data_IF_246556402586
#
_entry.id   IF_246556402586
#
_cell.length_a   1.000
_cell.length_b   1.000
_cell.length_c   1.000
_cell.angle_alpha   90.00
_cell.angle_beta   90.00
_cell.angle_gamma   90.00
#
_symmetry.space_group_name_H-M   'P 1'
#
loop_
_entity.id
_entity.type
_entity.pdbx_description
1 polymer ?
#
# COMPACT_ATOMS: atom_id res chain seq x y z
N UNK A 1 -51.03 -21.76 -7.04
CA UNK A 1 -50.16 -22.22 -7.43
C UNK A 1 -48.89 -21.38 -7.75
N UNK A 2 -48.77 -21.02 -9.09
CA UNK A 2 -48.37 -20.34 -10.13
C UNK A 2 -47.93 -19.54 -9.73
N UNK A 3 -48.06 -18.61 -8.95
CA UNK A 3 -47.62 -17.00 -8.42
C UNK A 3 -46.28 -17.35 -7.42
N UNK A 4 -46.10 -18.65 -6.59
CA UNK A 4 -45.69 -18.94 -5.97
C UNK A 4 -43.90 -19.65 -6.77
N UNK A 5 -43.97 -20.48 -7.64
CA UNK A 5 -43.04 -20.65 -8.45
C UNK A 5 -42.52 -19.27 -9.45
N UNK A 6 -42.96 -18.16 -9.67
CA UNK A 6 -42.58 -17.27 -10.02
C UNK A 6 -41.43 -16.29 -9.34
N UNK A 7 -42.15 -16.30 -7.77
CA UNK A 7 -42.00 -15.60 -6.51
C UNK A 7 -40.34 -16.26 -6.54
N UNK A 8 -40.25 -17.31 -6.52
CA UNK A 8 -39.30 -18.44 -5.80
C UNK A 8 -38.10 -18.33 -7.08
N UNK A 9 -38.78 -18.67 -8.65
CA UNK A 9 -38.16 -17.83 -9.59
C UNK A 9 -37.18 -16.94 -9.73
N UNK A 10 -37.88 -15.42 -9.17
CA UNK A 10 -37.45 -14.15 -9.38
C UNK A 10 -36.38 -13.98 -7.77
N UNK A 11 -36.98 -14.63 -7.00
CA UNK A 11 -35.70 -14.88 -5.33
C UNK A 11 -34.67 -15.36 -5.91
N UNK A 12 -34.49 -16.27 -6.96
CA UNK A 12 -32.77 -17.77 -7.13
C UNK A 12 -32.07 -16.81 -8.06
N UNK A 13 -33.33 -15.69 -9.31
CA UNK A 13 -32.47 -15.25 -10.10
C UNK A 13 -31.59 -13.95 -9.40
N UNK A 14 -32.39 -13.18 -8.34
CA UNK A 14 -32.13 -12.08 -7.60
C UNK A 14 -30.15 -12.65 -6.89
N UNK A 15 -30.60 -13.94 -6.03
CA UNK A 15 -29.71 -14.43 -5.34
C UNK A 15 -28.35 -14.29 -6.11
N UNK A 16 -28.35 -14.99 -7.07
CA UNK A 16 -27.75 -14.97 -8.60
C UNK A 16 -27.12 -14.00 -8.85
N UNK A 17 -27.70 -12.85 -9.04
CA UNK A 17 -27.18 -11.67 -10.02
C UNK A 17 -25.96 -10.62 -8.58
N UNK A 18 -26.85 -11.12 -7.46
CA UNK A 18 -26.50 -10.42 -6.41
C UNK A 18 -25.09 -10.94 -6.51
N UNK A 19 -24.50 -12.52 -6.20
CA UNK A 19 -23.33 -12.72 -6.07
C UNK A 19 -22.69 -12.74 -7.14
N UNK A 20 -22.62 -12.76 -8.07
CA UNK A 20 -22.55 -11.98 -9.38
C UNK A 20 -21.58 -10.59 -9.69
N UNK A 21 -22.88 -9.77 -8.93
CA UNK A 21 -21.74 -8.47 -8.81
C UNK A 21 -21.00 -8.44 -7.77
N UNK A 22 -21.26 -9.09 -6.68
CA UNK A 22 -20.44 -9.03 -5.83
C UNK A 22 -18.99 -9.76 -5.97
N UNK A 23 -18.82 -10.76 -6.44
CA UNK A 23 -17.84 -11.17 -7.00
C UNK A 23 -16.98 -10.59 -8.40
N UNK A 24 -17.69 -10.22 -9.32
CA UNK A 24 -17.02 -9.29 -10.53
C UNK A 24 -16.42 -8.52 -9.86
N UNK A 25 -17.04 -7.38 -8.82
CA UNK A 25 -16.00 -6.07 -8.46
C UNK A 25 -14.38 -6.92 -8.01
N UNK A 26 -14.05 -7.47 -7.20
CA UNK A 26 -13.04 -7.67 -6.62
C UNK A 26 -12.25 -8.84 -8.10
N UNK A 27 -12.77 -9.24 -8.62
CA UNK A 27 -11.87 -10.34 -9.67
C UNK A 27 -11.35 -8.90 -10.55
N UNK A 28 -12.18 -8.05 -11.14
CA UNK A 28 -11.64 -6.65 -11.90
C UNK A 28 -10.76 -5.99 -11.18
N UNK A 29 -10.56 -5.78 -9.87
CA UNK A 29 -9.70 -4.98 -9.23
C UNK A 29 -8.17 -5.91 -9.47
N UNK A 30 -8.40 -7.57 -8.88
CA UNK A 30 -7.51 -8.42 -9.19
C UNK A 30 -6.51 -7.85 -10.73
N UNK A 31 -7.51 -8.14 -11.54
CA UNK A 31 -6.99 -8.13 -12.97
C UNK A 31 -6.28 -6.70 -13.34
N UNK A 32 -6.93 -5.16 -12.42
CA UNK A 32 -6.28 -4.32 -13.06
C UNK A 32 -4.85 -4.59 -12.13
N UNK A 33 -4.92 -4.38 -10.92
CA UNK A 33 -3.50 -4.58 -10.35
C UNK A 33 -2.32 -5.57 -10.90
N UNK A 34 -3.04 -6.32 -11.43
CA UNK A 34 -1.65 -7.81 -11.93
C UNK A 34 -1.58 -7.39 -13.25
N UNK A 35 -2.24 -6.52 -13.75
CA UNK A 35 -1.89 -6.12 -15.12
C UNK A 35 -0.60 -5.60 -15.50
N UNK A 36 -0.15 -4.64 -14.23
CA UNK A 36 1.05 -3.75 -14.78
C UNK A 36 1.69 -3.44 -13.24
N UNK A 37 3.17 -2.88 -13.51
CA UNK A 37 3.78 -2.25 -12.86
C UNK A 37 3.06 -1.39 -12.09
N UNK A 38 3.21 -0.75 -10.76
CA UNK A 38 2.74 0.33 -9.99
C UNK A 38 3.56 0.87 -9.18
N UNK A 39 3.74 2.55 -9.35
CA UNK A 39 4.85 3.47 -8.21
C UNK A 39 3.70 4.41 -7.85
N UNK A 40 4.49 4.39 -6.72
CA UNK A 40 4.04 5.98 -5.56
C UNK A 40 4.99 6.47 -5.09
N UNK A 41 4.84 7.59 -5.22
CA UNK A 41 5.64 8.47 -4.11
C UNK A 41 4.99 9.84 -3.54
N UNK A 42 5.88 9.57 -1.98
CA UNK A 42 4.86 10.05 -0.62
C UNK A 42 6.09 11.17 -0.18
N UNK A 43 5.72 11.94 -0.24
CA UNK A 43 6.37 13.30 0.46
C UNK A 43 5.82 13.88 2.13
N UNK A 44 6.14 13.19 3.25
CA UNK A 44 5.76 13.06 4.48
C UNK A 44 6.99 14.62 5.28
N UNK A 45 6.39 15.71 5.65
CA UNK A 45 7.22 16.97 6.23
C UNK A 45 6.96 16.84 8.08
N UNK A 46 8.01 16.73 9.01
CA UNK A 46 8.05 16.06 9.84
C UNK A 46 8.03 17.63 10.40
N UNK A 47 6.54 18.13 11.01
CA UNK A 47 6.64 19.33 11.80
C UNK A 47 7.25 19.23 13.70
N UNK A 48 8.85 19.42 13.80
CA UNK A 48 9.46 19.35 14.88
C UNK A 48 8.67 20.14 15.63
N UNK A 49 8.14 20.03 16.61
CA UNK A 49 7.45 20.78 17.98
C UNK A 49 8.45 20.78 18.98
N UNK A 50 8.64 21.84 19.14
CA UNK A 50 10.36 21.99 20.20
C UNK A 50 9.63 21.11 21.42
N UNK A 51 8.96 20.76 22.10
CA UNK A 51 8.41 20.42 23.19
C UNK A 51 8.42 18.71 23.33
N UNK A 52 8.26 18.23 21.60
CA UNK A 52 8.71 16.65 21.81
C UNK A 52 9.81 16.14 20.76
N UNK A 53 11.12 15.89 20.67
CA UNK A 53 12.13 15.48 19.75
C UNK A 53 11.45 14.10 18.93
N UNK A 54 10.73 14.29 18.07
CA UNK A 54 10.26 12.59 17.26
C UNK A 54 11.14 11.79 17.17
N UNK A 55 12.28 12.34 16.28
CA UNK A 55 12.85 11.27 15.87
C UNK A 55 13.88 11.51 15.16
N UNK A 56 15.14 12.25 16.32
CA UNK A 56 15.88 13.08 15.91
C UNK A 56 16.02 14.18 15.12
N UNK A 57 16.96 14.23 14.16
CA UNK A 57 17.55 15.54 13.12
C UNK A 57 16.22 15.70 11.96
N UNK A 58 14.90 14.22 11.73
CA UNK A 58 14.62 14.54 11.04
C UNK A 58 13.15 15.01 10.48
N UNK A 59 13.46 15.90 9.40
CA UNK A 59 12.48 17.31 9.11
C UNK A 59 11.69 16.79 7.40
N UNK A 60 12.06 15.87 6.87
CA UNK A 60 11.41 15.48 5.50
C UNK A 60 11.69 13.76 5.21
N UNK A 61 10.53 13.28 4.59
CA UNK A 61 10.64 11.80 4.52
C UNK A 61 10.48 11.64 2.84
N UNK A 62 11.31 11.56 2.10
CA UNK A 62 10.82 11.07 0.54
C UNK A 62 10.68 9.33 0.23
N UNK A 63 9.24 8.93 0.00
CA UNK A 63 9.30 7.45 -0.12
C UNK A 63 8.73 7.60 -1.27
N UNK A 64 10.09 6.46 -2.50
CA UNK A 64 9.36 6.45 -3.85
C UNK A 64 9.16 4.48 -3.75
N UNK A 65 8.35 4.14 -4.18
CA UNK A 65 8.06 2.56 -4.31
C UNK A 65 7.49 2.45 -5.46
N UNK A 66 7.80 1.26 -6.03
CA UNK A 66 7.18 0.36 -7.38
C UNK A 66 6.88 -0.73 -6.82
N UNK A 67 5.74 -0.96 -7.42
CA UNK A 67 5.23 -2.04 -6.40
C UNK A 67 4.42 -3.23 -7.79
N UNK A 68 4.62 -4.45 -7.53
CA UNK A 68 4.01 -5.36 -8.46
C UNK A 68 3.29 -6.34 -8.20
N UNK A 69 1.98 -6.58 -8.29
CA UNK A 69 1.25 -7.49 -7.67
C UNK A 69 1.20 -8.81 -8.93
N UNK A 70 1.28 -10.43 -8.27
CA UNK A 70 1.32 -11.07 -9.50
C UNK A 70 0.17 -11.91 -9.67
N UNK A 71 -0.46 -12.84 -9.80
CA UNK A 71 -1.84 -13.59 -10.07
C UNK A 71 -1.71 -14.51 -9.15
N UNK A 72 -0.31 -15.07 -8.72
CA UNK A 72 -0.31 -16.40 -7.69
C UNK A 72 -0.51 -15.64 -6.27
N UNK A 73 -1.30 -14.65 -6.12
CA UNK A 73 -1.75 -13.82 -4.73
C UNK A 73 -0.04 -13.56 -4.28
N UNK A 74 1.25 -13.42 -4.65
CA UNK A 74 2.41 -12.75 -4.55
C UNK A 74 2.67 -11.41 -4.27
N UNK A 75 3.18 -10.46 -3.77
CA UNK A 75 3.11 -9.16 -3.97
C UNK A 75 4.62 -8.50 -3.83
N UNK A 76 5.17 -7.80 -4.82
CA UNK A 76 6.47 -7.72 -4.94
C UNK A 76 6.61 -5.81 -4.44
N UNK A 77 7.33 -5.45 -3.09
CA UNK A 77 7.81 -3.90 -3.27
C UNK A 77 9.17 -3.71 -2.92
N UNK A 78 9.69 -2.86 -4.13
CA UNK A 78 10.93 -1.85 -3.53
C UNK A 78 10.62 -0.82 -3.49
N UNK A 79 11.12 -0.18 -2.08
CA UNK A 79 10.81 1.33 -1.68
C UNK A 79 12.36 1.93 -1.45
N UNK A 80 12.23 3.21 -2.05
CA UNK A 80 13.58 3.69 -1.61
C UNK A 80 12.88 4.86 -0.49
N UNK A 81 13.49 4.87 0.64
CA UNK A 81 13.17 5.58 1.77
C UNK A 81 14.48 6.94 1.66
N UNK A 82 14.17 8.03 1.65
CA UNK A 82 15.20 9.46 1.52
C UNK A 82 14.62 10.49 3.14
N UNK A 83 15.81 10.22 3.55
CA UNK A 83 15.61 10.68 4.66
C UNK A 83 16.81 12.49 5.09
N UNK A 84 16.19 13.47 5.03
CA UNK A 84 16.14 14.85 5.80
C UNK A 84 16.65 14.97 6.65
N UNK A 85 17.53 15.96 7.08
CA UNK A 85 17.62 16.69 8.61
C UNK A 85 17.08 17.95 8.10
N UNK A 86 17.09 18.40 9.05
CA UNK A 86 16.62 20.36 8.86
C UNK A 86 17.91 21.24 7.94
N UNK A 87 18.95 20.46 7.16
CA UNK A 87 19.53 21.26 6.36
C UNK A 87 19.04 20.87 4.93
N UNK A 88 18.19 20.08 4.78
CA UNK A 88 17.15 20.22 3.49
C UNK A 88 18.14 18.83 2.25
N UNK A 89 19.12 18.87 2.99
CA UNK A 89 20.50 17.62 2.71
C UNK A 89 19.67 16.59 2.84
N UNK A 90 19.98 15.39 1.45
CA UNK A 90 19.60 13.95 1.56
C UNK A 90 20.70 13.19 2.24
N UNK A 91 20.47 12.84 3.71
CA UNK A 91 21.72 12.41 4.06
C UNK A 91 21.69 10.93 4.71
N UNK A 92 20.46 10.52 4.72
CA UNK A 92 20.31 8.84 4.38
C UNK A 92 19.37 8.68 3.57
N UNK A 93 19.90 6.98 3.04
CA UNK A 93 18.52 6.21 2.19
C UNK A 93 18.49 5.00 2.64
N UNK A 94 17.36 4.60 3.14
CA UNK A 94 16.79 2.77 3.10
C UNK A 94 16.69 2.48 2.08
N UNK A 95 16.71 1.05 1.33
CA UNK A 95 16.03 1.03 0.37
C UNK A 95 15.64 -0.37 1.14
N UNK A 96 14.21 -0.72 1.03
CA UNK A 96 13.59 -1.69 1.29
C UNK A 96 13.00 -2.61 0.41
N UNK A 97 13.11 -4.13 0.33
CA UNK A 97 12.46 -4.56 -0.72
C UNK A 97 11.71 -5.99 0.31
N UNK A 98 10.61 -6.15 -0.24
CA UNK A 98 9.48 -6.31 0.59
C UNK A 98 9.24 -8.08 -0.67
N UNK A 99 8.72 -8.70 0.02
CA UNK A 99 8.19 -10.06 -1.13
C UNK A 99 6.49 -10.61 0.03
N UNK A 100 5.16 -10.04 -0.23
CA UNK A 100 4.40 -10.61 1.12
C UNK A 100 3.16 -11.26 -0.10
N UNK A 101 2.53 -11.29 0.78
CA UNK A 101 1.13 -12.28 0.02
C UNK A 101 -0.14 -10.94 0.25
N UNK A 102 -0.54 -11.27 -1.24
CA UNK A 102 -1.63 -9.98 -1.43
C UNK A 102 -3.27 -10.65 -1.54
N UNK A 103 -4.16 -10.21 -1.08
CA UNK A 103 -5.98 -10.80 -1.36
C UNK A 103 -6.65 -9.76 -1.39
N UNK A 104 -7.63 -9.77 -2.38
CA UNK A 104 -8.38 -8.90 -2.01
C UNK A 104 -9.98 -9.22 -1.52
N UNK A 105 -10.34 -8.39 -0.98
CA UNK A 105 -12.20 -8.42 0.26
C UNK A 105 -12.75 -7.61 -0.07
N UNK A 106 -13.76 -7.26 -0.43
CA UNK A 106 -14.34 -6.25 -0.27
C UNK A 106 -14.08 -4.88 -0.95
N UNK A 107 -13.54 -4.67 -2.16
CA UNK A 107 -12.54 -3.54 -2.79
C UNK A 107 -11.17 -3.55 -1.50
N UNK A 108 -10.75 -3.88 -0.21
CA UNK A 108 -10.03 -3.80 0.63
C UNK A 108 -8.54 -4.77 -0.19
N UNK A 109 -7.56 -4.09 -0.29
CA UNK A 109 -6.49 -5.09 -0.22
C UNK A 109 -6.27 -5.34 1.10
N UNK A 110 -5.70 -6.94 1.12
CA UNK A 110 -5.00 -7.47 2.53
C UNK A 110 -3.39 -7.44 2.06
N UNK A 111 -2.48 -7.13 3.09
CA UNK A 111 -0.81 -7.67 2.64
C UNK A 111 -0.87 -8.38 4.19
N UNK A 112 -0.58 -9.40 3.56
CA UNK A 112 0.08 -10.38 4.85
C UNK A 112 1.70 -10.66 4.75
N UNK A 113 2.73 -10.03 5.43
CA UNK A 113 4.07 -9.96 5.27
C UNK A 113 5.16 -11.13 5.57
N UNK A 114 5.68 -11.71 4.64
CA UNK A 114 6.47 -12.84 4.55
C UNK A 114 7.87 -12.66 4.65
N UNK A 115 8.17 -11.75 4.00
CA UNK A 115 9.66 -11.58 3.77
C UNK A 115 9.97 -9.83 3.56
N UNK A 116 11.03 -9.62 4.84
CA UNK A 116 11.38 -7.55 4.70
C UNK A 116 12.52 -7.80 4.29
N UNK A 117 13.40 -7.15 3.55
CA UNK A 117 14.72 -7.41 3.85
C UNK A 117 15.19 -6.02 3.65
N UNK A 118 16.00 -5.60 4.54
CA UNK A 118 16.40 -4.07 4.76
C UNK A 118 17.48 -4.20 3.67
N UNK A 119 18.14 -3.44 2.83
CA UNK A 119 19.57 -3.63 2.46
C UNK A 119 19.94 -2.43 2.18
N UNK A 120 19.90 -1.48 3.06
CA UNK A 120 20.38 -0.25 3.68
C UNK A 120 21.95 -0.45 3.98
N UNK A 121 22.85 0.82 3.61
CA UNK A 121 24.25 0.38 3.47
C UNK A 121 24.17 1.22 5.37
N UNK A 122 24.37 1.15 5.81
CA UNK A 122 24.43 1.49 7.36
C UNK A 122 25.56 2.43 8.18
N UNK A 123 25.48 4.01 6.60
CA UNK A 123 26.24 5.15 7.11
C UNK A 123 25.53 6.14 6.88
N UNK A 124 24.78 6.52 7.68
CA UNK A 124 24.66 8.08 8.15
C UNK A 124 24.84 8.54 9.02
N UNK A 125 25.46 9.86 9.15
CA UNK A 125 26.11 10.90 9.65
C UNK A 125 25.20 11.20 11.34
N UNK A 126 24.30 11.29 10.98
CA UNK A 126 22.76 11.71 11.32
C UNK A 126 21.80 11.31 11.95
N UNK A 127 22.15 10.24 11.70
CA UNK A 127 20.76 8.82 12.42
C UNK A 127 21.81 8.10 12.82
N UNK A 128 21.05 7.51 14.17
CA UNK A 128 21.62 6.29 14.49
C UNK A 128 21.30 5.19 14.21
N UNK A 129 21.84 3.92 14.57
CA UNK A 129 21.10 2.91 14.00
C UNK A 129 19.82 2.02 14.99
N UNK A 130 19.65 2.70 16.06
CA UNK A 130 18.46 2.76 16.60
C UNK A 130 16.99 3.52 15.90
N UNK A 131 17.81 4.90 15.39
CA UNK A 131 16.82 5.64 15.03
C UNK A 131 16.04 5.01 13.30
N UNK A 132 17.00 4.32 13.02
CA UNK A 132 17.20 4.02 11.53
C UNK A 132 15.92 2.74 11.91
N UNK A 133 16.34 1.74 12.99
CA UNK A 133 15.60 0.98 12.72
C UNK A 133 14.44 0.66 13.20
N UNK A 134 13.79 2.33 14.13
CA UNK A 134 12.35 2.52 14.50
C UNK A 134 11.54 3.26 13.43
N UNK A 135 12.61 4.06 12.26
CA UNK A 135 11.65 3.84 10.91
C UNK A 135 11.35 2.93 10.45
N UNK A 136 12.49 1.78 10.31
CA UNK A 136 12.22 0.91 9.12
C UNK A 136 10.96 0.05 10.02
N UNK A 137 10.88 -0.11 10.96
CA UNK A 137 9.46 -0.88 11.89
C UNK A 137 8.55 -0.08 11.57
N UNK A 138 8.38 1.51 11.47
CA UNK A 138 6.92 2.37 10.95
C UNK A 138 6.63 1.61 9.87
N UNK A 139 7.59 1.94 8.81
CA UNK A 139 7.18 1.61 7.57
C UNK A 139 6.78 0.11 7.32
N UNK A 140 7.13 -1.00 8.19
CA UNK A 140 6.89 -2.06 7.72
C UNK A 140 5.40 -2.49 8.28
N UNK A 141 5.35 -1.70 9.24
CA UNK A 141 3.86 -1.27 10.11
C UNK A 141 2.76 -1.35 9.07
N UNK A 142 3.06 -0.01 8.79
CA UNK A 142 2.03 0.99 7.50
C UNK A 142 2.25 0.11 6.48
N UNK A 143 2.64 -0.60 5.83
CA UNK A 143 3.01 -1.78 4.77
C UNK A 143 1.81 -2.86 5.10
N UNK A 144 1.57 -3.39 6.05
CA UNK A 144 0.73 -4.27 6.68
C UNK A 144 -0.76 -4.05 6.95
N UNK A 145 -1.12 -2.89 6.29
CA UNK A 145 -2.55 -1.78 6.61
C UNK A 145 -3.19 -2.41 5.60
N UNK A 146 -4.41 -2.95 6.24
CA UNK A 146 -5.34 -3.26 4.98
C UNK A 146 -6.14 -1.64 4.22
N UNK A 147 -5.75 -1.42 3.38
CA UNK A 147 -6.41 -0.37 1.90
C UNK A 147 -7.61 -0.65 0.83
N UNK A 148 -8.24 0.32 0.92
CA UNK A 148 -9.34 0.49 -0.32
C UNK A 148 -8.99 0.44 -1.20
N UNK A 149 -9.57 -0.10 -2.38
CA UNK A 149 -8.81 0.25 -3.59
C UNK A 149 -9.91 1.11 -4.38
N UNK A 150 -9.87 2.03 -4.72
CA UNK A 150 -10.72 2.76 -5.67
C UNK A 150 -9.64 2.98 -7.16
N UNK A 151 -10.36 2.44 -8.01
CA UNK A 151 -9.77 2.72 -9.42
C UNK A 151 -10.22 3.91 -10.26
N UNK A 152 -9.30 5.19 -10.74
CA UNK A 152 -9.78 6.08 -10.59
C UNK A 152 -9.81 6.26 -12.39
N UNK A 153 -8.79 5.66 -12.95
CA UNK A 153 -8.39 5.24 -14.57
C UNK A 153 -7.68 4.13 -14.73
N UNK A 154 -7.31 3.90 -15.77
CA UNK A 154 -6.64 3.06 -16.60
C UNK A 154 -5.43 2.79 -15.85
N UNK A 155 -4.67 3.90 -15.27
CA UNK A 155 -3.16 4.10 -14.67
C UNK A 155 -3.13 4.50 -13.55
N UNK A 156 -4.32 4.70 -13.14
CA UNK A 156 -4.45 5.84 -11.48
C UNK A 156 -5.40 4.88 -10.31
N UNK A 157 -4.71 4.48 -9.22
CA UNK A 157 -5.21 3.77 -8.41
C UNK A 157 -5.27 4.51 -7.05
N UNK A 158 -6.14 4.82 -6.32
CA UNK A 158 -6.07 5.00 -5.40
C UNK A 158 -6.48 4.20 -3.81
N UNK A 159 -5.39 4.21 -3.33
CA UNK A 159 -5.46 3.42 -2.20
C UNK A 159 -5.83 4.14 -0.58
N UNK A 160 -7.13 4.01 -0.45
CA UNK A 160 -7.29 4.75 1.33
C UNK A 160 -6.94 3.82 2.47
N UNK A 161 -6.40 4.06 3.53
CA UNK A 161 -6.03 3.67 4.57
C UNK A 161 -7.03 4.28 5.62
N UNK A 162 -7.36 3.59 6.71
CA UNK A 162 -8.38 3.85 7.80
C UNK A 162 -7.60 5.21 8.57
N UNK A 163 -6.46 5.04 8.66
CA UNK A 163 -5.34 5.87 9.59
C UNK A 163 -4.48 6.63 9.18
N UNK A 164 -4.05 6.61 7.88
CA UNK A 164 -2.97 7.21 7.50
C UNK A 164 -3.53 8.02 5.83
N UNK A 165 -4.40 8.18 5.83
CA UNK A 165 -5.22 9.02 4.34
C UNK A 165 -4.91 8.17 3.52
N UNK A 166 -4.52 8.68 2.08
CA UNK A 166 -4.85 8.01 0.84
C UNK A 166 -3.21 8.42 -0.03
N UNK A 167 -3.19 7.04 -1.07
CA UNK A 167 -1.58 7.22 -1.79
C UNK A 167 -2.20 6.73 -3.22
N UNK A 168 -1.65 7.63 -3.95
CA UNK A 168 -1.84 7.61 -5.10
C UNK A 168 -1.00 6.12 -5.74
N UNK A 169 -1.27 5.69 -6.83
CA UNK A 169 -0.61 4.80 -7.67
C UNK A 169 -0.77 4.86 -9.14
N UNK A 170 0.28 4.99 -9.61
CA UNK A 170 0.55 5.13 -11.20
C UNK A 170 1.48 4.19 -11.86
N UNK A 171 0.33 4.18 -12.89
CA UNK A 171 1.78 3.48 -13.87
C UNK A 171 1.99 4.00 -15.14
N UNK A 172 3.74 4.05 -15.23
CA UNK A 172 4.01 4.58 -16.37
C UNK A 172 4.04 3.96 -17.74
N UNK A 173 3.38 2.70 -17.56
CA UNK A 173 3.51 2.02 -19.14
C UNK A 173 1.98 1.81 -19.60
#
# INVERSE_FOLDING_TARGET
>A
MQNRHIAIGILLLSLLLSGWLYWGSDFKLEQVLTSREWQSKMVSLIKTNRDRPAIGPLSRVDVTSNVKYLPNGTYLRVSVVKLFSDDNSAESIINISESDEWDISDNYLLVTPVEFKDISSNQSKDFTDEQLQLITQLFKMDAQQSRRVDIVNERTILFTSLSHGSTVLFSNS
#
